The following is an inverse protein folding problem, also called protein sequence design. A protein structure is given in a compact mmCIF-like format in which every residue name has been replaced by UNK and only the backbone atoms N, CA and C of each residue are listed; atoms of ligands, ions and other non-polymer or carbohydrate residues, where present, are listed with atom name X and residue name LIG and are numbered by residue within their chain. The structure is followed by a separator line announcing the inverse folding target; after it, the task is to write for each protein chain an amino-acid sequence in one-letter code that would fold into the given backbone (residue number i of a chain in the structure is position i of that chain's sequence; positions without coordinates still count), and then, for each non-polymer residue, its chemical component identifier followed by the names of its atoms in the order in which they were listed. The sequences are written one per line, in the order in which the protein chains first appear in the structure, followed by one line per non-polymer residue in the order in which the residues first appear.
data_IF_989483938149
#
_entry.id   IF_989483938149
#
_cell.length_a   1.000
_cell.length_b   1.000
_cell.length_c   1.000
_cell.angle_alpha   90.00
_cell.angle_beta   90.00
_cell.angle_gamma   90.00
#
_symmetry.space_group_name_H-M   'P 1'
#
loop_
_entity.id
_entity.type
_entity.pdbx_description
1 polymer ?
#
# COMPACT_ATOMS: atom_id res chain seq x y z
N UNK A 1 -16.35 -76.51 -7.91
CA UNK A 1 -15.60 -75.71 -7.08
C UNK A 1 -15.59 -74.20 -7.75
N UNK A 2 -16.19 -73.54 -7.02
CA UNK A 2 -15.77 -71.94 -8.34
C UNK A 2 -15.19 -71.60 -7.03
N UNK A 3 -14.24 -70.37 -7.57
CA UNK A 3 -12.84 -69.59 -7.00
C UNK A 3 -13.68 -68.30 -6.92
N UNK A 4 -13.65 -67.76 -5.82
CA UNK A 4 -13.91 -66.21 -5.76
C UNK A 4 -12.77 -65.36 -6.61
N UNK A 5 -13.20 -64.64 -7.25
CA UNK A 5 -12.21 -63.46 -7.85
C UNK A 5 -12.90 -62.21 -7.33
N UNK A 6 -12.96 -61.93 -6.29
CA UNK A 6 -13.61 -60.39 -6.09
C UNK A 6 -12.96 -59.74 -5.00
N UNK A 7 -11.79 -59.05 -5.22
CA UNK A 7 -11.53 -58.09 -4.28
C UNK A 7 -10.78 -57.31 -4.99
N UNK A 8 -10.11 -57.10 -6.16
CA UNK A 8 -9.02 -56.11 -6.64
C UNK A 8 -9.30 -54.81 -7.35
N UNK A 9 -10.79 -54.88 -7.33
CA UNK A 9 -11.54 -53.42 -8.21
C UNK A 9 -11.78 -52.75 -7.43
N UNK A 10 -12.19 -52.94 -5.95
CA UNK A 10 -12.81 -51.76 -4.96
C UNK A 10 -11.38 -50.92 -4.47
N UNK A 11 -10.00 -52.14 -4.37
CA UNK A 11 -9.22 -51.07 -3.97
C UNK A 11 -8.95 -50.12 -4.89
N UNK A 12 -8.65 -49.85 -6.26
CA UNK A 12 -8.70 -49.27 -7.30
C UNK A 12 -9.40 -48.28 -7.03
N UNK A 13 -10.66 -48.53 -7.08
CA UNK A 13 -12.13 -46.87 -6.94
C UNK A 13 -11.09 -46.02 -5.44
N UNK A 14 -11.12 -46.72 -4.24
CA UNK A 14 -10.78 -46.02 -2.66
C UNK A 14 -9.33 -45.39 -2.72
N UNK A 15 -8.62 -45.56 -4.04
CA UNK A 15 -7.47 -44.81 -4.60
C UNK A 15 -7.21 -43.74 -5.13
N UNK A 16 -8.29 -43.71 -6.08
CA UNK A 16 -8.98 -42.48 -6.93
C UNK A 16 -9.40 -41.95 -6.20
N UNK A 17 -10.62 -41.89 -4.98
CA UNK A 17 -11.11 -41.07 -4.48
C UNK A 17 -10.19 -40.32 -3.30
N UNK A 18 -9.07 -41.05 -2.64
CA UNK A 18 -7.90 -40.48 -2.05
C UNK A 18 -7.19 -38.97 -2.60
N UNK A 19 -7.20 -39.23 -4.00
CA UNK A 19 -6.46 -38.14 -5.33
C UNK A 19 -7.19 -36.99 -5.56
N UNK A 20 -8.58 -36.87 -5.07
CA UNK A 20 -9.53 -35.69 -5.30
C UNK A 20 -9.32 -35.19 -4.04
N UNK A 21 -8.68 -35.34 -3.08
CA UNK A 21 -8.73 -34.16 -1.84
C UNK A 21 -7.71 -33.04 -1.76
N UNK A 22 -7.20 -32.52 -2.63
CA UNK A 22 -6.23 -31.46 -2.99
C UNK A 22 -6.16 -30.78 -4.31
N UNK A 23 -7.42 -29.87 -4.48
CA UNK A 23 -7.94 -29.39 -5.35
C UNK A 23 -8.50 -28.09 -4.09
N UNK A 24 -7.63 -27.46 -3.10
CA UNK A 24 -7.95 -27.01 -2.28
C UNK A 24 -7.76 -25.40 -2.96
N UNK A 25 -8.80 -24.99 -3.77
CA UNK A 25 -9.07 -23.52 -4.13
C UNK A 25 -9.20 -22.71 -3.05
N UNK A 26 -8.20 -22.28 -3.43
CA UNK A 26 -7.69 -20.74 -2.47
C UNK A 26 -8.66 -20.26 -1.51
N UNK A 27 -9.11 -20.39 -0.77
CA UNK A 27 -10.29 -19.45 -0.38
C UNK A 27 -10.27 -18.04 -0.41
N UNK A 28 -11.49 -17.85 -0.71
CA UNK A 28 -11.42 -15.92 -1.53
C UNK A 28 -10.78 -15.07 0.12
N UNK A 29 -9.93 -14.22 -0.01
CA UNK A 29 -9.78 -13.20 0.98
C UNK A 29 -10.95 -12.37 0.64
N UNK A 30 -11.74 -12.86 2.00
CA UNK A 30 -13.04 -11.56 2.34
C UNK A 30 -12.61 -10.34 3.04
N UNK A 31 -12.65 -9.24 2.73
CA UNK A 31 -12.66 -7.89 3.90
C UNK A 31 -14.07 -8.37 4.91
N UNK A 32 -13.37 -8.94 6.15
CA UNK A 32 -14.19 -9.21 7.50
C UNK A 32 -14.03 -8.29 8.09
N UNK A 33 -13.09 -7.45 8.35
CA UNK A 33 -12.45 -6.59 9.93
C UNK A 33 -12.31 -5.45 8.99
N UNK A 34 -13.23 -3.81 9.33
CA UNK A 34 -12.68 -2.38 9.21
C UNK A 34 -12.01 -1.89 10.27
N UNK A 35 -11.20 -1.47 10.48
CA UNK A 35 -10.94 -0.52 11.69
C UNK A 35 -10.72 0.87 11.01
N UNK A 36 -11.73 1.94 11.96
CA UNK A 36 -11.83 3.13 11.85
C UNK A 36 -11.15 3.73 12.84
N UNK A 37 -10.03 4.98 12.73
CA UNK A 37 -9.01 5.53 13.48
C UNK A 37 -9.69 6.47 13.13
N UNK A 38 -10.19 7.56 14.76
CA UNK A 38 -10.12 8.93 14.17
C UNK A 38 -8.90 9.24 15.24
N UNK A 39 -8.19 10.34 14.57
CA UNK A 39 -6.65 10.53 14.65
C UNK A 39 -7.35 12.12 15.77
N UNK A 40 -6.22 11.66 17.08
CA UNK A 40 -5.60 12.91 18.07
C UNK A 40 -6.91 11.89 19.24
N UNK A 41 -7.12 12.62 19.87
CA UNK A 41 -8.58 12.62 20.81
C UNK A 41 -7.07 13.09 22.84
N UNK A 42 -8.36 12.97 23.29
CA UNK A 42 -8.17 13.76 25.07
C UNK A 42 -7.07 15.29 24.72
N UNK A 43 -6.03 14.92 25.10
CA UNK A 43 -5.11 16.02 25.43
C UNK A 43 -4.02 16.05 24.50
N UNK A 44 -4.90 15.40 23.36
CA UNK A 44 -3.68 15.46 22.18
C UNK A 44 -4.87 16.04 21.22
N UNK A 45 -5.40 17.46 21.13
CA UNK A 45 -5.99 18.08 20.33
C UNK A 45 -5.87 17.89 18.81
N UNK A 46 -4.81 17.46 18.19
CA UNK A 46 -3.85 18.12 16.67
C UNK A 46 -3.72 19.28 16.35
N UNK A 47 -4.14 19.79 15.15
CA UNK A 47 -4.35 20.97 14.63
C UNK A 47 -5.99 21.57 15.32
N UNK A 48 -5.89 23.21 15.08
CA UNK A 48 -6.88 24.07 15.41
C UNK A 48 -7.03 25.08 14.51
N UNK A 49 -8.12 25.36 14.21
CA UNK A 49 -8.64 26.90 13.54
C UNK A 49 -7.96 27.67 14.42
N UNK A 50 -7.09 28.77 13.53
CA UNK A 50 -6.08 29.88 14.59
C UNK A 50 -6.20 31.00 13.80
N UNK A 51 -7.06 31.01 12.54
CA UNK A 51 -6.89 32.15 11.51
C UNK A 51 -8.57 33.11 12.19
N UNK A 52 -8.06 34.42 12.05
CA UNK A 52 -9.05 35.46 12.16
C UNK A 52 -10.57 35.23 11.69
N UNK A 53 -11.22 35.24 12.72
CA UNK A 53 -13.21 34.73 12.44
C UNK A 53 -13.03 33.07 12.28
N UNK A 54 -12.16 32.39 12.60
CA UNK A 54 -12.05 30.67 12.68
C UNK A 54 -13.17 30.10 13.91
N UNK A 55 -14.05 29.18 12.93
CA UNK A 55 -14.85 28.36 14.31
C UNK A 55 -13.19 27.96 15.40
N UNK A 56 -12.76 28.00 15.46
CA UNK A 56 -12.15 27.57 16.85
C UNK A 56 -12.04 26.04 16.86
N UNK A 57 -12.21 25.15 15.71
CA UNK A 57 -12.25 23.85 15.81
C UNK A 57 -11.00 23.12 16.27
N UNK A 58 -11.03 22.26 16.59
CA UNK A 58 -10.16 21.18 17.43
C UNK A 58 -10.10 19.99 16.52
N UNK A 59 -9.07 19.46 15.74
CA UNK A 59 -9.03 18.17 14.58
C UNK A 59 -9.65 17.33 15.55
N UNK A 60 -9.21 16.89 16.64
CA UNK A 60 -9.57 15.77 17.91
C UNK A 60 -11.29 15.23 17.50
N UNK A 61 -11.94 16.52 17.41
CA UNK A 61 -13.21 16.77 17.57
C UNK A 61 -14.30 16.25 16.00
N UNK A 62 -13.65 17.03 15.18
CA UNK A 62 -13.68 16.83 13.77
C UNK A 62 -13.22 15.01 13.36
N UNK A 63 -12.03 14.95 13.81
CA UNK A 63 -11.89 12.94 13.30
C UNK A 63 -13.13 12.04 14.00
N UNK A 64 -13.31 12.64 15.32
CA UNK A 64 -14.19 11.77 16.26
C UNK A 64 -15.62 11.88 15.29
N UNK A 65 -16.11 12.77 14.78
CA UNK A 65 -17.52 13.34 14.74
C UNK A 65 -17.55 12.61 13.24
N UNK A 66 -16.63 12.71 12.11
CA UNK A 66 -16.27 11.84 11.14
C UNK A 66 -16.06 10.43 11.10
N UNK A 67 -15.35 9.85 12.16
CA UNK A 67 -15.09 8.45 11.90
C UNK A 67 -16.65 7.70 12.30
N UNK A 68 -17.40 8.81 13.36
CA UNK A 68 -18.40 8.02 14.08
C UNK A 68 -19.74 7.37 13.11
N UNK A 69 -19.45 8.42 11.60
CA UNK A 69 -20.61 8.84 10.97
C UNK A 69 -20.05 7.32 10.04
N UNK A 70 -18.74 7.53 9.97
CA UNK A 70 -18.13 6.47 8.52
C UNK A 70 -18.27 5.04 9.84
N UNK A 71 -18.19 4.86 10.50
CA UNK A 71 -18.15 3.43 11.35
C UNK A 71 -20.04 2.93 10.68
N UNK A 72 -21.05 3.64 11.21
CA UNK A 72 -22.40 3.80 11.09
C UNK A 72 -22.83 3.62 9.34
N UNK A 73 -21.86 4.21 8.71
CA UNK A 73 -22.76 4.33 7.37
C UNK A 73 -22.19 3.14 6.57
N UNK A 74 -20.48 2.02 6.72
CA UNK A 74 -20.13 1.23 6.40
C UNK A 74 -20.84 0.03 7.49
N UNK A 75 -21.27 -0.11 8.55
CA UNK A 75 -22.25 -0.78 8.90
C UNK A 75 -23.20 -1.56 8.35
N UNK A 76 -24.44 0.02 8.28
CA UNK A 76 -25.64 -0.35 7.25
C UNK A 76 -24.72 -0.62 5.60
N UNK A 77 -23.97 -0.24 5.09
CA UNK A 77 -23.80 -0.56 3.55
C UNK A 77 -23.04 -2.27 3.83
N UNK A 78 -21.76 -2.44 5.02
CA UNK A 78 -21.50 -3.65 4.59
C UNK A 78 -21.87 -4.62 5.60
N UNK A 79 -23.08 -5.23 5.93
CA UNK A 79 -23.96 -5.96 7.18
C UNK A 79 -22.93 -6.54 7.22
N UNK A 80 -22.20 -7.97 6.37
CA UNK A 80 -21.53 -8.76 6.95
C UNK A 80 -20.13 -9.11 7.16
N UNK A 81 -19.59 -7.03 7.09
CA UNK A 81 -18.09 -6.84 8.03
C UNK A 81 -18.24 -6.02 9.57
N UNK A 82 -17.59 -6.59 9.83
CA UNK A 82 -17.01 -6.13 11.56
C UNK A 82 -16.32 -5.18 11.02
N UNK A 83 -16.75 -3.90 11.65
CA UNK A 83 -16.63 -2.02 12.17
C UNK A 83 -16.12 -1.98 13.31
N UNK A 84 -14.93 -1.17 13.43
CA UNK A 84 -14.36 -1.43 14.56
C UNK A 84 -13.69 0.21 15.11
N UNK A 85 -14.45 0.91 15.67
CA UNK A 85 -13.90 2.52 15.75
C UNK A 85 -12.66 2.09 16.64
N UNK A 86 -11.16 2.74 16.62
CA UNK A 86 -10.50 3.22 17.55
C UNK A 86 -11.11 3.80 19.23
N UNK A 87 -11.63 4.78 18.87
CA UNK A 87 -12.24 5.61 20.10
C UNK A 87 -14.04 5.95 19.69
N UNK A 88 -14.56 5.91 20.18
CA UNK A 88 -15.88 6.41 20.58
C UNK A 88 -16.55 8.06 20.82
N UNK A 89 -15.21 7.85 21.96
CA UNK A 89 -15.61 9.55 23.08
C UNK A 89 -14.13 10.07 22.80
N UNK A 90 -14.00 11.35 23.58
CA UNK A 90 -12.74 12.29 23.55
C UNK A 90 -11.88 11.65 24.39
N UNK A 91 -11.13 10.55 24.35
CA UNK A 91 -9.92 9.53 25.06
C UNK A 91 -8.65 10.08 24.16
N UNK A 92 -7.60 10.13 24.34
CA UNK A 92 -6.13 9.92 24.24
C UNK A 92 -6.02 8.79 24.14
N UNK A 93 -5.39 8.27 22.90
CA UNK A 93 -4.88 6.91 22.65
C UNK A 93 -2.75 6.82 21.65
N UNK A 94 -2.48 6.19 22.59
CA UNK A 94 -0.67 6.61 21.69
C UNK A 94 -1.10 5.55 20.54
N UNK A 95 -0.39 6.36 19.21
CA UNK A 95 -0.47 5.31 18.18
C UNK A 95 -0.41 3.87 18.30
N UNK A 96 0.92 3.53 19.30
CA UNK A 96 0.99 2.12 19.44
C UNK A 96 -0.11 1.57 19.91
N UNK A 97 -0.96 1.83 20.71
CA UNK A 97 -2.28 1.48 21.16
C UNK A 97 -3.27 0.76 20.12
N UNK A 98 -3.25 2.12 19.21
CA UNK A 98 -4.49 2.17 18.18
C UNK A 98 -3.92 0.93 17.41
N UNK A 99 -2.70 0.96 16.99
CA UNK A 99 -2.07 -0.23 16.05
C UNK A 99 -2.49 -1.65 16.52
N UNK A 100 -1.90 -1.82 17.53
CA UNK A 100 -2.13 -3.11 18.35
C UNK A 100 -4.16 -3.98 18.64
N UNK A 101 -4.89 -2.74 18.74
CA UNK A 101 -6.00 -2.66 18.45
C UNK A 101 -6.43 -3.35 17.34
N UNK A 102 -5.82 -2.29 16.14
CA UNK A 102 -6.31 -3.20 14.66
C UNK A 102 -5.44 -4.20 14.74
N UNK A 103 -4.68 -5.31 15.39
CA UNK A 103 -3.85 -6.17 15.15
C UNK A 103 -4.72 -7.03 16.05
N UNK A 104 -5.19 -6.75 17.24
CA UNK A 104 -6.06 -7.49 18.11
C UNK A 104 -7.21 -8.34 17.29
N UNK A 105 -7.76 -7.33 16.71
CA UNK A 105 -9.00 -7.47 15.94
C UNK A 105 -8.76 -8.00 14.37
N UNK A 106 -7.44 -8.55 14.05
CA UNK A 106 -7.50 -8.90 12.90
C UNK A 106 -7.97 -7.90 11.61
N UNK A 107 -7.45 -6.77 12.17
CA UNK A 107 -7.95 -5.92 10.88
C UNK A 107 -8.02 -6.08 9.35
N UNK A 108 -8.52 -6.59 8.27
CA UNK A 108 -8.44 -6.10 7.06
C UNK A 108 -7.81 -5.03 6.57
N UNK A 109 -8.61 -3.95 7.06
CA UNK A 109 -8.53 -2.54 6.62
C UNK A 109 -7.99 -1.26 7.58
N UNK A 110 -7.55 -0.38 7.65
CA UNK A 110 -7.14 0.39 8.25
C UNK A 110 -7.70 1.84 7.84
N UNK A 111 -8.43 2.66 8.60
CA UNK A 111 -9.19 3.82 8.00
C UNK A 111 -8.32 5.11 9.26
N UNK A 112 -7.15 5.50 8.91
CA UNK A 112 -7.07 6.71 9.54
C UNK A 112 -7.71 8.09 9.37
N UNK A 113 -8.78 8.55 9.95
CA UNK A 113 -9.47 9.86 9.79
C UNK A 113 -8.50 10.83 10.83
N UNK A 114 -8.47 12.31 9.59
CA UNK A 114 -7.36 13.21 10.12
C UNK A 114 -8.26 14.64 9.33
N UNK A 115 -7.49 16.02 9.66
CA UNK A 115 -7.41 17.33 9.68
C UNK A 115 -6.55 17.88 9.28
N UNK A 116 -5.73 18.40 8.11
CA UNK A 116 -4.63 18.95 8.04
C UNK A 116 -4.78 19.99 8.20
N UNK A 117 -3.42 21.07 8.39
CA UNK A 117 -3.60 22.08 8.67
C UNK A 117 -2.14 22.52 7.77
N UNK A 118 -2.08 24.09 7.52
CA UNK A 118 -0.84 24.14 7.01
C UNK A 118 -0.20 25.43 7.62
N UNK A 119 0.67 26.20 7.40
CA UNK A 119 1.55 27.52 7.83
C UNK A 119 0.35 28.75 7.34
N UNK A 120 -0.27 28.98 8.59
CA UNK A 120 -0.42 30.29 8.60
C UNK A 120 0.19 32.05 8.69
N UNK A 121 -0.19 32.53 7.68
CA UNK A 121 0.77 33.96 7.15
C UNK A 121 0.12 34.93 8.05
N UNK A 122 1.08 35.61 8.76
CA UNK A 122 0.76 36.54 9.28
C UNK A 122 0.41 38.11 8.77
N UNK A 123 -1.06 38.67 8.99
CA UNK A 123 -1.35 40.29 8.03
C UNK A 123 -1.24 41.09 9.22
N UNK A 124 -1.24 42.08 9.08
CA UNK A 124 -1.34 43.32 9.73
C UNK A 124 -2.43 44.50 9.26
N UNK A 125 -3.09 44.66 10.24
CA UNK A 125 -3.94 46.21 9.59
C UNK A 125 -3.47 47.56 10.38
N UNK A 126 -3.87 48.72 10.17
CA UNK A 126 -3.66 49.71 10.46
C UNK A 126 -5.04 49.92 11.18
N UNK A 127 -5.01 50.14 12.40
CA UNK A 127 -5.84 50.26 13.75
C UNK A 127 -6.44 51.95 14.08
N UNK A 128 -5.14 52.51 13.43
CA UNK A 128 -5.19 53.89 14.60
C UNK A 128 -3.96 54.74 14.16
N UNK A 129 -3.32 56.03 14.83
CA UNK A 129 -2.36 56.26 14.99
C UNK A 129 -2.45 57.05 16.13
N UNK A 130 -0.74 56.71 16.87
CA UNK A 130 -0.36 57.65 18.03
C UNK A 130 0.51 58.63 17.79
N UNK A 131 0.42 59.34 18.97
CA UNK A 131 1.75 60.45 18.92
C UNK A 131 2.90 60.32 19.36
N UNK A 132 3.98 60.30 18.55
CA UNK A 132 5.34 60.06 19.74
C UNK A 132 5.85 61.58 19.05
N UNK A 133 6.83 61.70 20.12
CA UNK A 133 7.68 63.00 20.38
C UNK A 133 8.91 62.06 19.97
N UNK A 134 9.53 62.69 18.91
CA UNK A 134 10.83 62.91 18.67
C UNK A 134 11.63 63.69 18.82
N UNK A 135 12.87 63.37 18.81
CA UNK A 135 13.71 64.72 19.36
C UNK A 135 14.72 65.29 17.91
N UNK A 136 14.87 66.06 17.39
CA UNK A 136 15.63 67.09 15.98
C UNK A 136 17.18 67.20 17.00
N UNK A 137 18.14 66.59 16.23
CA UNK A 137 19.11 67.36 16.79
C UNK A 137 20.18 68.23 16.45
N UNK A 138 20.63 69.75 17.33
CA UNK A 138 20.80 70.78 16.33
C UNK A 138 22.08 70.70 17.03
N UNK A 139 23.41 71.01 16.74
CA UNK A 139 24.04 71.93 17.64
C UNK A 139 24.41 73.62 17.23
N UNK A 140 24.99 74.38 18.41
CA UNK A 140 24.86 75.33 18.19
C UNK A 140 26.51 75.91 18.92
N UNK A 141 26.45 76.67 18.85
CA UNK A 141 28.58 77.09 19.12
C UNK A 141 29.17 76.92 17.72
N UNK A 142 30.82 77.19 17.94
CA UNK A 142 31.71 77.11 17.58
C UNK A 142 32.88 76.45 18.07
N UNK A 143 33.84 75.28 17.32
CA UNK A 143 34.48 74.46 18.07
C UNK A 143 34.50 73.82 18.65
N UNK A 144 35.52 73.81 20.21
CA UNK A 144 35.27 73.10 20.73
C UNK A 144 33.91 73.15 21.47
N UNK A 145 33.25 74.28 21.31
CA UNK A 145 32.18 74.79 22.48
C UNK A 145 30.74 74.47 21.89
N UNK A 146 30.70 73.29 20.68
CA UNK A 146 29.48 72.77 20.36
C UNK A 146 28.53 72.40 21.56
N UNK A 147 27.36 73.36 21.35
CA UNK A 147 25.93 72.35 22.45
C UNK A 147 25.38 71.57 21.91
N UNK A 148 24.83 70.59 21.89
CA UNK A 148 23.89 69.50 21.40
C UNK A 148 22.64 70.03 21.82
N UNK A 149 21.76 70.32 20.84
CA UNK A 149 20.21 70.80 21.64
C UNK A 149 19.22 69.80 20.77
N UNK A 150 18.81 68.80 21.37
CA UNK A 150 17.48 68.18 21.21
C UNK A 150 16.29 69.40 21.42
N UNK A 151 15.57 69.59 20.15
CA UNK A 151 14.08 70.22 20.02
C UNK A 151 12.98 68.84 19.68
N UNK A 152 12.03 68.82 20.80
CA UNK A 152 11.25 68.01 20.42
C UNK A 152 10.24 68.41 19.47
N UNK A 153 9.53 67.26 18.96
CA UNK A 153 8.46 67.56 17.75
C UNK A 153 7.78 66.05 17.68
N UNK A 154 6.17 66.10 17.64
CA UNK A 154 5.08 65.31 17.34
C UNK A 154 4.96 64.49 16.18
N UNK A 155 5.29 63.21 16.43
CA UNK A 155 5.02 62.49 14.59
C UNK A 155 3.97 61.67 15.26
N UNK A 156 3.30 61.48 14.30
CA UNK A 156 1.83 60.26 14.44
C UNK A 156 2.76 58.80 13.45
N UNK A 157 2.45 57.57 14.78
CA UNK A 157 3.17 56.78 13.86
C UNK A 157 2.12 55.67 13.91
N UNK A 158 1.69 54.76 12.50
CA UNK A 158 0.63 54.18 12.67
C UNK A 158 0.74 53.04 13.49
N UNK A 159 -0.36 53.10 14.30
CA UNK A 159 -0.39 51.22 15.38
C UNK A 159 -1.30 50.15 14.45
N UNK A 160 -0.38 49.34 14.43
CA UNK A 160 -0.89 47.86 13.33
C UNK A 160 -1.15 47.21 14.48
N UNK A 161 -2.66 46.46 14.07
CA UNK A 161 -2.47 44.91 14.80
C UNK A 161 -2.66 43.72 13.85
N UNK A 162 -2.34 42.79 14.69
CA UNK A 162 -1.72 41.80 13.67
C UNK A 162 -2.73 40.62 13.82
N UNK A 163 -3.10 39.73 12.98
CA UNK A 163 -4.15 38.46 12.96
C UNK A 163 -3.33 37.53 11.44
N UNK A 164 -3.70 36.24 12.36
CA UNK A 164 -3.22 35.40 11.57
C UNK A 164 -4.08 35.19 9.93
N UNK A 165 -3.80 34.82 8.91
CA UNK A 165 -4.75 34.93 8.12
C UNK A 165 -5.28 33.25 7.14
N UNK A 166 -6.41 33.47 6.92
CA UNK A 166 -7.00 31.71 7.02
C UNK A 166 -5.71 31.06 5.40
N UNK A 167 -5.98 29.93 5.66
CA UNK A 167 -5.30 29.26 4.71
C UNK A 167 -6.09 29.26 3.18
N UNK A 168 -5.43 29.53 2.25
CA UNK A 168 -6.25 29.41 0.80
C UNK A 168 -6.59 28.44 0.10
N UNK A 169 -5.58 27.23 0.69
CA UNK A 169 -6.02 25.57 0.22
C UNK A 169 -6.55 24.90 0.51
N UNK A 170 -7.74 24.25 0.14
CA UNK A 170 -8.67 23.52 0.42
C UNK A 170 -8.64 22.00 -0.15
N UNK A 171 -9.76 21.37 0.05
CA UNK A 171 -9.80 20.00 -0.09
C UNK A 171 -9.43 18.80 0.39
N UNK A 172 -9.93 17.47 0.19
CA UNK A 172 -9.14 16.06 0.56
C UNK A 172 -8.08 15.94 -0.25
N UNK A 173 -7.12 15.20 0.81
CA UNK A 173 -6.45 14.59 0.31
C UNK A 173 -6.17 13.33 1.21
N UNK A 174 -5.43 12.01 0.71
CA UNK A 174 -5.66 10.31 0.98
C UNK A 174 -3.57 10.49 1.07
N UNK A 175 -3.23 9.81 2.17
CA UNK A 175 -1.72 9.59 2.74
C UNK A 175 -1.57 7.84 2.52
N UNK A 176 -0.73 7.43 2.11
CA UNK A 176 -0.59 6.08 2.13
C UNK A 176 1.24 6.30 2.55
N UNK A 177 1.85 5.46 3.03
CA UNK A 177 3.08 4.94 3.37
C UNK A 177 3.96 4.90 2.27
N UNK A 178 5.43 5.50 2.63
CA UNK A 178 6.18 5.77 1.56
C UNK A 178 6.76 4.32 1.00
N UNK A 179 6.59 4.02 -0.24
CA UNK A 179 7.39 2.43 -0.67
C UNK A 179 8.58 2.42 -0.12
N UNK A 180 9.70 3.57 -0.29
CA UNK A 180 11.25 3.00 0.51
C UNK A 180 11.04 2.72 1.65
N UNK A 181 10.06 2.49 2.33
CA UNK A 181 10.09 2.72 4.10
C UNK A 181 9.86 1.12 4.23
N UNK A 182 9.23 0.37 2.99
CA UNK A 182 8.64 -1.20 3.31
C UNK A 182 9.70 -1.83 4.33
N UNK A 183 10.68 -1.55 4.56
CA UNK A 183 11.65 -1.77 5.54
C UNK A 183 10.90 -1.70 7.27
N UNK A 184 10.22 -0.41 7.08
CA UNK A 184 9.38 -0.19 8.51
C UNK A 184 8.50 -1.27 8.66
N UNK A 185 7.68 -1.56 7.99
CA UNK A 185 6.86 -2.22 7.95
C UNK A 185 6.98 -3.96 8.09
N UNK A 186 8.38 -3.90 7.55
CA UNK A 186 8.80 -5.31 7.13
C UNK A 186 9.01 -5.78 9.04
N UNK A 187 9.69 -4.74 9.65
CA UNK A 187 10.09 -4.86 11.57
C UNK A 187 9.22 -5.03 11.78
N UNK A 188 7.83 -3.89 11.58
CA UNK A 188 6.70 -4.56 12.39
C UNK A 188 6.22 -5.68 12.34
N UNK A 189 6.03 -6.61 10.73
CA UNK A 189 5.49 -7.76 10.57
C UNK A 189 7.00 -8.93 11.36
N UNK A 190 7.87 -8.40 11.32
CA UNK A 190 8.93 -9.61 11.65
C UNK A 190 9.13 -9.42 13.41
N UNK A 191 8.66 -8.08 14.10
CA UNK A 191 8.96 -7.99 14.93
C UNK A 191 7.66 -8.06 16.03
N UNK A 192 6.35 -8.70 15.85
CA UNK A 192 5.16 -8.64 15.99
C UNK A 192 5.45 -10.19 17.41
N UNK A 193 4.82 -9.85 18.52
CA UNK A 193 4.75 -11.09 19.43
C UNK A 193 4.65 -12.48 19.20
N UNK A 194 5.22 -13.06 19.43
CA UNK A 194 5.43 -14.62 19.42
C UNK A 194 3.88 -15.20 18.58
N UNK A 195 2.78 -14.52 19.13
CA UNK A 195 1.58 -15.05 18.82
C UNK A 195 1.00 -14.17 17.47
N UNK A 196 1.64 -13.51 16.64
CA UNK A 196 1.19 -13.23 15.07
C UNK A 196 0.85 -14.31 14.15
N UNK A 197 -0.17 -14.80 14.22
CA UNK A 197 -0.70 -15.67 12.98
C UNK A 197 -1.18 -14.15 11.91
N UNK A 198 -0.23 -14.69 10.73
CA UNK A 198 -0.34 -14.13 9.53
C UNK A 198 -1.61 -14.95 9.00
N UNK A 199 -2.80 -14.66 9.08
CA UNK A 199 -4.04 -15.40 7.69
C UNK A 199 -3.24 -14.56 6.30
N UNK A 200 -2.29 -15.99 6.18
CA UNK A 200 -1.94 -16.24 4.61
C UNK A 200 -2.96 -16.28 3.46
N UNK A 201 -2.87 -15.11 2.94
CA UNK A 201 -3.76 -15.12 1.46
C UNK A 201 -3.46 -16.46 1.00
N UNK A 202 -4.43 -17.51 0.82
CA UNK A 202 -4.61 -18.34 0.07
C UNK A 202 -3.49 -19.80 0.92
N UNK A 203 -3.21 -19.54 1.99
CA UNK A 203 -2.19 -20.74 2.31
C UNK A 203 -3.62 -21.57 3.46
N UNK A 204 -4.04 -22.38 2.63
CA UNK A 204 -4.86 -23.45 3.59
C UNK A 204 -3.96 -23.65 5.08
N UNK A 205 -4.14 -23.44 6.17
CA UNK A 205 -4.00 -24.24 7.36
C UNK A 205 -2.87 -24.79 7.64
N UNK A 206 -2.04 -25.03 7.08
CA UNK A 206 -0.19 -25.18 7.15
C UNK A 206 -0.03 -24.64 8.35
N UNK A 207 0.24 -25.56 9.65
CA UNK A 207 0.31 -24.97 11.15
C UNK A 207 2.12 -24.96 10.84
N UNK A 208 2.16 -23.97 9.94
CA UNK A 208 3.89 -23.98 9.80
C UNK A 208 3.90 -22.62 10.27
N UNK A 209 4.27 -22.43 11.82
CA UNK A 209 4.90 -21.05 12.49
C UNK A 209 6.04 -20.73 11.29
N UNK A 210 6.13 -19.64 10.68
CA UNK A 210 6.99 -18.94 9.57
C UNK A 210 7.80 -18.23 10.19
N UNK A 211 9.03 -18.96 10.45
CA UNK A 211 10.15 -18.46 11.29
C UNK A 211 10.22 -16.86 10.57
N UNK A 212 9.77 -15.78 10.51
CA UNK A 212 10.37 -14.84 9.90
C UNK A 212 11.66 -14.16 10.12
N UNK A 213 12.25 -14.41 10.73
CA UNK A 213 13.64 -14.38 11.36
C UNK A 213 15.05 -15.14 10.11
N UNK A 214 14.42 -16.18 9.77
CA UNK A 214 14.64 -17.00 8.41
C UNK A 214 14.91 -15.92 7.69
N UNK A 215 15.69 -16.68 6.57
CA UNK A 215 16.16 -16.11 5.10
C UNK A 215 14.77 -16.03 4.24
N UNK A 216 13.99 -17.25 4.23
CA UNK A 216 12.65 -17.26 3.64
C UNK A 216 11.86 -16.02 4.25
N UNK A 217 11.32 -16.66 5.86
CA UNK A 217 10.63 -15.89 6.18
C UNK A 217 10.77 -14.16 5.91
N UNK A 218 11.97 -13.67 5.85
CA UNK A 218 12.12 -12.14 5.49
C UNK A 218 11.76 -12.09 4.02
N UNK A 219 11.85 -13.16 3.17
CA UNK A 219 11.19 -12.37 2.04
C UNK A 219 9.83 -12.39 1.90
N UNK A 220 9.23 -13.55 2.47
CA UNK A 220 7.47 -13.37 2.39
C UNK A 220 7.02 -12.30 3.23
N UNK A 221 7.90 -11.75 4.36
CA UNK A 221 7.45 -10.62 5.10
C UNK A 221 7.65 -9.18 3.82
N UNK A 222 8.83 -8.99 3.36
CA UNK A 222 9.00 -8.25 2.29
C UNK A 222 7.87 -7.93 0.94
N UNK A 223 7.49 -9.10 0.37
CA UNK A 223 6.60 -10.00 -0.37
C UNK A 223 4.77 -8.97 0.56
N UNK A 224 4.39 -9.60 1.72
CA UNK A 224 3.65 -8.82 2.57
C UNK A 224 3.63 -7.43 2.63
N UNK A 225 4.54 -6.59 3.18
CA UNK A 225 4.59 -5.37 3.09
C UNK A 225 4.43 -4.69 1.48
N UNK A 226 4.92 -5.16 0.58
CA UNK A 226 4.98 -4.45 -0.79
C UNK A 226 2.92 -4.44 -1.11
N UNK A 227 2.97 -5.53 -1.08
CA UNK A 227 1.09 -5.88 -0.80
C UNK A 227 0.15 -5.18 -0.32
N UNK A 228 0.66 -4.76 1.15
CA UNK A 228 0.00 -4.20 1.39
C UNK A 228 -0.08 -2.74 1.03
N UNK A 229 1.07 -2.15 0.85
CA UNK A 229 1.28 -0.73 0.33
C UNK A 229 0.44 -0.52 -1.21
N UNK A 230 0.88 -1.78 -1.89
CA UNK A 230 0.28 -1.61 -3.14
C UNK A 230 -1.57 -1.66 -3.04
N UNK A 231 -2.47 -2.57 -1.84
CA UNK A 231 -3.20 -2.43 -1.09
C UNK A 231 -4.10 -1.40 -0.95
N UNK A 232 -2.83 -0.17 -0.37
CA UNK A 232 -2.97 0.81 0.28
C UNK A 232 -3.60 1.57 -1.10
N UNK A 233 -2.71 1.78 -1.65
CA UNK A 233 -2.54 2.63 -3.27
C UNK A 233 -4.28 2.79 -3.56
N UNK A 234 -4.51 1.26 -3.91
CA UNK A 234 -5.27 1.28 -4.68
C UNK A 234 -6.81 1.50 -4.04
N UNK A 235 -7.01 0.97 -2.62
CA UNK A 235 -8.02 2.02 -1.76
C UNK A 235 -8.34 3.22 -1.61
N UNK A 236 -6.57 3.80 -1.21
CA UNK A 236 -6.70 5.30 -1.45
C UNK A 236 -6.99 5.94 -2.72
N UNK A 237 -6.54 5.60 -4.23
CA UNK A 237 -7.18 6.29 -5.35
C UNK A 237 -8.58 5.85 -5.26
N UNK A 238 -9.34 4.99 -4.84
CA UNK A 238 -10.51 4.73 -5.09
C UNK A 238 -11.20 5.94 -3.67
N UNK A 239 -10.74 6.19 -2.68
CA UNK A 239 -11.29 6.72 -1.83
C UNK A 239 -11.21 8.52 -2.52
N UNK A 240 -9.74 8.44 -3.41
CA UNK A 240 -9.45 10.26 -4.15
C UNK A 240 -10.89 10.45 -4.78
N UNK A 241 -11.08 9.64 -5.74
CA UNK A 241 -12.05 9.55 -6.67
C UNK A 241 -13.51 9.71 -6.42
N UNK A 242 -13.93 8.74 -4.93
CA UNK A 242 -15.45 9.21 -4.82
C UNK A 242 -15.39 10.41 -3.68
N UNK A 243 -14.48 10.66 -3.72
CA UNK A 243 -14.25 12.52 -3.14
C UNK A 243 -14.37 13.19 -3.81
N UNK A 244 -13.95 13.56 -5.10
CA UNK A 244 -14.21 13.87 -6.45
C UNK A 244 -15.40 13.96 -7.03
N UNK A 245 -16.21 12.90 -7.06
CA UNK A 245 -17.80 12.63 -7.13
C UNK A 245 -18.44 13.26 -6.67
N UNK A 246 -18.22 13.55 -5.50
CA UNK A 246 -19.27 14.74 -4.81
C UNK A 246 -19.08 16.33 -4.82
N UNK A 247 -18.51 16.25 -5.87
CA UNK A 247 -17.59 17.77 -6.10
C UNK A 247 -16.92 18.80 -5.67
N UNK A 248 -16.54 17.45 -4.36
CA UNK A 248 -15.41 18.68 -3.23
C UNK A 248 -14.35 17.87 -4.55
N UNK A 249 -13.01 19.17 -4.11
CA UNK A 249 -11.54 19.41 -3.91
C UNK A 249 -10.81 17.64 -4.01
N UNK A 250 -10.36 16.77 -4.50
CA UNK A 250 -9.79 16.15 -4.50
C UNK A 250 -8.26 15.97 -4.16
N UNK A 251 -7.49 16.05 -3.12
CA UNK A 251 -5.59 16.34 -3.80
C UNK A 251 -4.79 15.36 -4.05
N UNK A 252 -5.64 13.92 -4.50
CA UNK A 252 -4.66 12.94 -4.49
C UNK A 252 -4.00 12.41 -3.72
N UNK A 253 -3.39 11.32 -4.46
CA UNK A 253 -3.17 10.02 -3.17
C UNK A 253 -1.48 11.04 -3.20
N UNK A 254 -1.41 10.80 -1.90
CA UNK A 254 0.28 11.21 -1.28
C UNK A 254 1.09 10.28 -0.57
N UNK A 255 2.37 9.88 -0.61
CA UNK A 255 2.93 9.46 0.47
C UNK A 255 3.76 10.38 0.94
N UNK A 256 3.98 9.53 2.32
CA UNK A 256 4.70 10.42 3.65
C UNK A 256 5.71 9.82 4.21
N UNK A 257 6.62 10.32 4.91
CA UNK A 257 7.29 9.58 5.34
C UNK A 257 7.83 9.67 6.80
N UNK A 258 7.40 11.28 7.42
CA UNK A 258 7.71 11.17 8.71
C UNK A 258 5.76 11.25 9.04
N UNK A 259 5.35 10.82 10.35
CA UNK A 259 4.32 11.51 11.12
C UNK A 259 2.99 10.54 11.20
N UNK A 260 2.95 9.18 10.20
CA UNK A 260 1.99 9.08 10.16
C UNK A 260 2.41 6.99 10.62
N UNK A 261 3.12 6.93 12.01
CA UNK A 261 3.60 6.15 12.33
C UNK A 261 2.25 5.08 12.83
N UNK A 262 1.21 5.46 13.01
CA UNK A 262 0.16 4.29 12.75
C UNK A 262 -0.10 3.49 11.33
N UNK A 263 0.14 3.75 10.24
CA UNK A 263 -0.24 3.30 9.06
C UNK A 263 1.30 2.13 9.18
N UNK A 264 2.15 2.57 9.86
CA UNK A 264 3.69 1.72 9.36
C UNK A 264 3.58 0.52 10.12
N UNK A 265 2.74 0.69 11.35
CA UNK A 265 2.88 -0.19 12.31
C UNK A 265 1.65 -1.53 12.58
N UNK A 266 0.98 -0.96 11.41
CA UNK A 266 -0.29 -2.46 10.77
C UNK A 266 0.12 -3.08 9.97
N UNK A 267 -0.19 -4.43 9.97
CA UNK A 267 0.00 -5.30 8.85
C UNK A 267 -1.23 -5.44 8.17
N UNK A 268 -1.96 -5.00 7.74
CA UNK A 268 -2.30 -5.05 6.66
C UNK A 268 -2.73 -3.23 5.78
N UNK A 269 -3.37 -3.39 4.33
CA UNK A 269 -3.63 -2.00 4.13
C UNK A 269 -4.20 -0.92 5.25
N UNK A 270 -3.12 0.15 4.67
CA UNK A 270 -3.93 1.41 5.77
C UNK A 270 -3.60 2.59 4.86
N UNK A 271 -4.32 3.38 4.66
CA UNK A 271 -4.85 4.60 4.70
C UNK A 271 -5.02 5.81 5.51
N UNK A 272 -4.51 7.16 5.49
CA UNK A 272 -4.91 8.15 6.61
C UNK A 272 -5.69 9.21 5.60
N UNK A 273 -6.44 9.57 5.40
CA UNK A 273 -7.23 10.65 4.52
C UNK A 273 -7.86 11.67 5.53
N UNK A 274 -7.09 12.82 5.31
CA UNK A 274 -7.32 14.23 5.33
C UNK A 274 -8.17 14.87 4.66
N UNK A 275 -9.27 14.87 5.52
CA UNK A 275 -10.53 15.34 5.57
C UNK A 275 -10.90 16.80 4.45
N UNK A 276 -9.63 17.97 5.19
CA UNK A 276 -9.57 19.19 4.81
C UNK A 276 -8.85 19.78 5.67
N UNK A 277 -8.72 20.85 5.52
CA UNK A 277 -7.86 22.06 6.13
C UNK A 277 -8.27 22.78 7.20
N UNK A 278 -8.22 22.46 8.37
CA UNK A 278 -8.66 23.06 9.91
C UNK A 278 -8.59 24.53 9.99
N UNK A 279 -7.86 25.33 9.12
CA UNK A 279 -6.84 26.51 9.23
C UNK A 279 -7.70 27.13 7.54
N UNK A 280 -8.11 26.43 6.42
CA UNK A 280 -9.19 27.02 5.48
C UNK A 280 -10.35 27.39 6.22
N UNK A 281 -11.37 28.54 5.69
CA UNK A 281 -12.87 28.75 6.08
C UNK A 281 -14.18 28.04 5.67
N UNK A 282 -13.54 27.38 4.19
CA UNK A 282 -14.53 26.78 3.79
C UNK A 282 -14.53 25.34 3.92
N UNK A 283 -13.21 24.70 4.03
CA UNK A 283 -13.16 23.27 4.97
C UNK A 283 -13.30 23.38 6.52
N UNK A 284 -13.38 24.43 6.80
CA UNK A 284 -13.67 24.25 8.23
C UNK A 284 -14.91 24.31 8.90
N UNK A 285 -15.65 25.41 8.22
CA UNK A 285 -17.27 25.20 8.13
C UNK A 285 -17.60 23.62 7.48
N UNK A 286 -16.85 22.68 6.20
CA UNK A 286 -17.54 21.75 5.83
C UNK A 286 -17.32 20.70 6.75
N UNK A 287 -16.37 20.72 7.34
CA UNK A 287 -15.81 18.91 8.26
C UNK A 287 -16.42 19.32 9.70
N UNK A 288 -17.40 20.44 9.77
CA UNK A 288 -17.80 20.51 10.75
C UNK A 288 -19.43 20.76 10.77
N UNK A 289 -19.41 20.38 9.64
CA UNK A 289 -20.84 20.32 9.38
C UNK A 289 -21.46 19.02 9.31
N UNK A 290 -23.26 18.69 9.66
CA UNK A 290 -23.52 17.53 10.14
C UNK A 290 -23.67 16.77 8.26
N UNK A 291 -23.79 17.90 6.97
CA UNK A 291 -23.53 17.54 5.81
C UNK A 291 -22.27 17.39 5.05
N UNK A 292 -21.37 17.48 5.89
CA UNK A 292 -19.87 17.71 5.01
C UNK A 292 -19.57 16.42 5.54
N UNK A 293 -19.74 16.30 6.62
CA UNK A 293 -19.38 15.08 7.53
C UNK A 293 -19.95 13.68 7.36
N UNK A 294 -21.14 13.89 6.43
CA UNK A 294 -22.61 12.53 5.88
C UNK A 294 -21.68 12.24 4.80
N UNK A 295 -21.35 13.33 3.89
CA UNK A 295 -20.85 12.94 2.29
C UNK A 295 -19.35 12.45 2.54
N UNK A 296 -18.55 12.88 3.41
CA UNK A 296 -17.60 12.06 3.40
C UNK A 296 -17.53 10.94 3.96
N UNK A 297 -18.25 10.40 5.26
CA UNK A 297 -18.54 9.04 5.33
C UNK A 297 -18.81 8.07 4.02
N UNK A 298 -20.34 8.74 3.02
CA UNK A 298 -20.74 8.03 2.41
C UNK A 298 -19.92 7.89 1.27
N UNK A 299 -18.71 8.72 0.81
CA UNK A 299 -17.87 8.50 -0.21
C UNK A 299 -16.99 7.52 0.17
N UNK A 300 -15.94 7.81 1.03
CA UNK A 300 -14.99 6.63 2.27
C UNK A 300 -15.70 5.66 1.27
N UNK A 301 -17.07 5.23 2.17
CA UNK A 301 -17.95 3.96 2.57
C UNK A 301 -17.81 3.43 0.81
N UNK A 302 -18.08 4.31 -0.47
CA UNK A 302 -18.23 3.84 -1.32
C UNK A 302 -17.52 3.15 -1.86
N UNK A 303 -16.07 3.43 -1.47
CA UNK A 303 -14.42 3.56 -2.09
C UNK A 303 -14.48 2.10 -1.78
N UNK A 304 -14.71 1.87 0.15
CA UNK A 304 -14.66 0.75 0.63
C UNK A 304 -15.20 -0.32 -0.30
N UNK A 305 -16.19 -0.33 -0.84
CA UNK A 305 -16.91 -1.12 -1.60
C UNK A 305 -16.99 -1.43 -2.36
N UNK A 306 -16.60 -0.55 -3.33
CA UNK A 306 -15.80 -0.80 -4.32
C UNK A 306 -14.33 -1.82 -4.97
N UNK A 307 -13.67 -1.02 -3.40
CA UNK A 307 -12.45 -2.11 -2.89
C UNK A 307 -12.56 -3.61 -2.63
N UNK A 308 -13.78 -3.55 -1.46
CA UNK A 308 -14.00 -4.86 -1.29
C UNK A 308 -14.26 -5.93 -2.47
N UNK A 309 -15.57 -5.61 -3.31
CA UNK A 309 -16.12 -6.19 -4.16
C UNK A 309 -14.23 -6.63 -5.29
N UNK A 310 -13.51 -5.51 -5.78
CA UNK A 310 -12.40 -6.19 -6.55
C UNK A 310 -11.69 -6.90 -5.86
N UNK A 311 -11.27 -6.85 -4.37
CA UNK A 311 -10.46 -7.63 -4.49
C UNK A 311 -11.15 -9.35 -3.38
N UNK A 312 -12.71 -9.56 -3.75
CA UNK A 312 -13.06 -10.28 -3.28
C UNK A 312 -13.95 -11.06 -4.85
N UNK A 313 -13.78 -10.40 -5.94
CA UNK A 313 -13.86 -10.96 -7.56
C UNK A 313 -12.66 -11.33 -7.71
N UNK A 314 -11.26 -11.04 -7.64
CA UNK A 314 -9.86 -11.53 -8.04
C UNK A 314 -10.45 -13.12 -8.04
N UNK A 315 -10.70 -13.22 -6.49
CA UNK A 315 -10.29 -14.39 -5.85
C UNK A 315 -12.05 -15.67 -6.40
N UNK A 316 -12.68 -15.17 -7.27
CA UNK A 316 -13.67 -15.69 -7.69
C UNK A 316 -13.41 -16.11 -9.10
N UNK A 317 -12.52 -16.03 -9.72
CA UNK A 317 -12.61 -16.30 -11.30
C UNK A 317 -11.56 -17.54 -11.24
N UNK A 318 -12.30 -18.48 -11.03
CA UNK A 318 -11.63 -19.56 -10.96
C UNK A 318 -11.54 -20.18 -12.62
N UNK A 319 -10.54 -20.39 -13.33
CA UNK A 319 -11.32 -20.46 -14.59
C UNK A 319 -11.97 -21.78 -14.30
N UNK A 320 -12.87 -21.54 -15.70
CA UNK A 320 -13.88 -22.54 -15.57
C UNK A 320 -13.04 -23.39 -16.80
N UNK A 321 -12.22 -24.99 -16.92
CA UNK A 321 -12.13 -25.30 -18.02
C UNK A 321 -12.55 -25.24 -19.18
N UNK A 322 -12.57 -24.51 -20.18
CA UNK A 322 -13.12 -24.68 -21.69
C UNK A 322 -13.57 -25.92 -22.20
N UNK A 323 -14.65 -26.59 -21.77
CA UNK A 323 -14.73 -27.80 -22.22
C UNK A 323 -15.28 -27.55 -23.30
N UNK A 324 -14.49 -28.11 -24.68
CA UNK A 324 -13.83 -28.30 -25.64
C UNK A 324 -14.34 -29.68 -26.21
N UNK A 325 -15.68 -29.78 -26.45
CA UNK A 325 -15.94 -31.32 -27.20
C UNK A 325 -15.26 -31.57 -28.34
N UNK A 326 -13.92 -31.75 -28.48
CA UNK A 326 -13.47 -32.86 -29.68
C UNK A 326 -12.59 -33.94 -29.44
N UNK A 327 -13.46 -34.63 -30.07
CA UNK A 327 -12.83 -36.23 -30.01
C UNK A 327 -11.29 -36.69 -29.75
N UNK A 328 -11.20 -37.22 -28.94
CA UNK A 328 -10.40 -38.48 -29.26
C UNK A 328 -9.48 -38.80 -30.25
N UNK A 329 -8.37 -38.43 -29.81
CA UNK A 329 -6.83 -38.95 -30.31
C UNK A 329 -5.69 -39.71 -29.32
N UNK A 330 -5.07 -40.75 -29.87
CA UNK A 330 -4.52 -41.71 -29.28
C UNK A 330 -2.95 -40.49 -28.97
N UNK A 331 -2.69 -41.10 -28.00
CA UNK A 331 -1.34 -40.87 -27.20
C UNK A 331 0.49 -41.59 -28.41
N UNK A 332 0.75 -40.43 -29.31
CA UNK A 332 2.03 -40.56 -29.60
C UNK A 332 3.04 -39.65 -29.19
N UNK A 333 3.99 -40.62 -28.69
CA UNK A 333 5.23 -40.27 -28.30
C UNK A 333 5.96 -38.95 -28.71
N UNK A 334 6.64 -38.15 -27.76
CA UNK A 334 8.00 -37.74 -28.27
C UNK A 334 7.60 -36.64 -29.30
N UNK A 335 7.35 -35.02 -28.56
CA UNK A 335 7.94 -33.75 -29.50
C UNK A 335 7.71 -32.51 -28.47
N UNK A 336 9.45 -32.64 -27.64
CA UNK A 336 10.03 -31.14 -27.16
C UNK A 336 9.52 -30.02 -28.10
N UNK A 337 8.63 -29.50 -27.48
CA UNK A 337 8.03 -28.11 -27.94
C UNK A 337 8.71 -27.59 -28.21
N UNK A 338 9.42 -26.55 -29.54
CA UNK A 338 10.24 -25.26 -29.38
C UNK A 338 8.93 -24.47 -29.61
N UNK A 339 9.00 -23.23 -28.90
CA UNK A 339 8.19 -22.15 -29.13
C UNK A 339 8.34 -21.99 -30.08
N UNK A 340 7.23 -21.29 -31.53
CA UNK A 340 7.89 -20.50 -32.88
C UNK A 340 8.31 -19.57 -32.26
N UNK A 341 9.84 -19.34 -32.61
CA UNK A 341 10.59 -18.13 -32.60
C UNK A 341 9.88 -16.77 -33.07
N UNK A 342 8.82 -16.73 -33.66
CA UNK A 342 8.08 -15.55 -34.17
C UNK A 342 7.52 -15.03 -32.32
N UNK A 343 7.48 -16.12 -31.51
CA UNK A 343 6.63 -15.08 -30.40
C UNK A 343 7.25 -14.17 -29.35
N UNK A 344 8.52 -14.49 -29.97
CA UNK A 344 9.92 -13.52 -28.98
C UNK A 344 10.06 -12.28 -29.85
N UNK A 345 9.73 -12.32 -31.10
CA UNK A 345 9.63 -11.55 -32.01
C UNK A 345 9.04 -9.87 -32.20
N UNK A 346 8.06 -10.35 -31.34
CA UNK A 346 6.60 -9.63 -31.46
C UNK A 346 6.15 -9.31 -29.84
N UNK A 347 6.97 -8.94 -29.37
CA UNK A 347 7.38 -8.63 -27.39
C UNK A 347 8.57 -7.81 -27.54
N UNK A 348 8.55 -6.24 -26.73
CA UNK A 348 9.87 -5.70 -26.64
C UNK A 348 10.24 -7.07 -25.24
N UNK A 349 11.61 -7.13 -25.27
CA UNK A 349 12.38 -7.48 -23.97
C UNK A 349 13.30 -6.58 -23.40
N UNK A 350 12.48 -6.23 -22.28
CA UNK A 350 13.32 -5.17 -21.37
C UNK A 350 14.52 -5.85 -20.52
N UNK A 351 15.85 -5.27 -20.91
CA UNK A 351 17.13 -6.00 -20.18
C UNK A 351 16.80 -5.41 -18.11
N UNK A 352 16.50 -6.16 -17.14
CA UNK A 352 16.52 -5.63 -15.92
C UNK A 352 17.31 -5.80 -15.62
N UNK A 353 18.34 -6.86 -15.72
CA UNK A 353 19.82 -7.15 -14.66
C UNK A 353 20.73 -7.83 -15.26
N UNK A 354 21.79 -7.84 -15.31
CA UNK A 354 22.82 -8.57 -15.78
C UNK A 354 23.52 -8.90 -14.11
N UNK A 355 23.86 -10.38 -13.72
CA UNK A 355 24.02 -10.99 -12.95
C UNK A 355 24.93 -11.73 -12.70
N UNK A 356 26.60 -11.14 -12.49
CA UNK A 356 27.87 -11.94 -12.12
C UNK A 356 27.96 -13.45 -11.54
N UNK A 357 27.65 -14.38 -11.84
CA UNK A 357 27.55 -15.55 -10.33
C UNK A 357 28.90 -16.40 -10.68
N UNK A 358 29.09 -16.38 -9.45
CA UNK A 358 30.58 -17.75 -9.15
C UNK A 358 30.23 -18.93 -9.57
N UNK A 359 29.11 -19.88 -9.44
CA UNK A 359 29.05 -21.20 -9.66
C UNK A 359 28.06 -21.64 -10.82
N UNK A 360 28.34 -22.50 -11.57
CA UNK A 360 28.17 -23.06 -12.83
C UNK A 360 26.45 -23.26 -12.35
N UNK A 361 25.97 -23.73 -11.42
CA UNK A 361 24.87 -23.96 -11.09
C UNK A 361 24.42 -22.98 -10.16
N UNK A 362 23.34 -22.85 -10.32
CA UNK A 362 22.52 -21.45 -9.72
C UNK A 362 21.19 -22.00 -8.89
N UNK A 363 20.73 -21.73 -7.73
CA UNK A 363 18.99 -21.90 -7.60
C UNK A 363 18.42 -20.63 -7.91
N UNK A 364 17.19 -21.02 -8.54
CA UNK A 364 16.08 -19.26 -8.65
C UNK A 364 14.65 -19.67 -8.10
N UNK A 365 14.20 -19.11 -7.22
CA UNK A 365 13.10 -19.09 -6.55
C UNK A 365 12.13 -18.10 -7.63
N UNK A 366 11.00 -18.40 -7.75
CA UNK A 366 10.20 -17.43 -8.32
C UNK A 366 8.58 -17.39 -7.48
N UNK A 367 8.61 -16.24 -7.21
CA UNK A 367 7.48 -15.68 -6.35
C UNK A 367 6.51 -14.86 -7.02
N UNK A 368 5.25 -14.49 -6.78
CA UNK A 368 3.95 -13.50 -7.29
C UNK A 368 5.14 -12.11 -6.24
N UNK A 369 5.22 -10.94 -7.16
CA UNK A 369 5.83 -9.89 -6.36
C UNK A 369 4.36 -9.01 -6.41
N UNK A 370 3.12 -9.13 -6.20
CA UNK A 370 2.05 -8.53 -5.97
C UNK A 370 1.13 -8.86 -5.42
N UNK A 371 -0.56 -8.66 -5.85
CA UNK A 371 -1.50 -9.45 -5.12
C UNK A 371 -1.59 -10.96 -6.01
N UNK A 372 -1.75 -11.88 -5.35
CA UNK A 372 -2.00 -13.24 -6.14
C UNK A 372 -3.35 -12.94 -6.43
N UNK A 373 -3.26 -12.81 -8.17
CA UNK A 373 -4.11 -12.20 -9.19
C UNK A 373 -4.12 -13.21 -10.74
N UNK A 374 -3.68 -14.08 -9.83
CA UNK A 374 -3.57 -15.64 -11.11
C UNK A 374 -2.85 -14.78 -12.35
N UNK A 375 -1.27 -14.46 -12.26
CA UNK A 375 -0.67 -14.07 -12.83
C UNK A 375 0.15 -15.44 -13.48
N UNK A 376 0.08 -15.69 -14.40
CA UNK A 376 0.52 -17.11 -15.51
C UNK A 376 1.39 -16.76 -15.75
N UNK A 377 2.39 -17.66 -15.86
CA UNK A 377 3.77 -16.97 -16.79
C UNK A 377 4.32 -18.16 -17.02
N UNK A 378 5.26 -18.27 -17.95
CA UNK A 378 6.45 -19.24 -18.93
C UNK A 378 7.83 -18.27 -18.49
N UNK A 379 8.88 -19.40 -18.37
CA UNK A 379 10.29 -19.10 -18.46
C UNK A 379 10.74 -19.78 -19.42
N UNK A 380 12.11 -19.09 -19.84
CA UNK A 380 12.79 -19.39 -20.98
C UNK A 380 14.17 -19.27 -20.72
N UNK A 381 14.71 -20.05 -20.76
CA UNK A 381 16.55 -20.19 -20.50
C UNK A 381 17.27 -20.14 -21.74
N UNK A 382 17.89 -19.39 -22.45
CA UNK A 382 18.50 -19.59 -23.34
C UNK A 382 18.31 -19.77 -24.19
N UNK A 383 16.48 -19.75 -24.59
CA UNK A 383 15.49 -19.39 -25.82
C UNK A 383 14.70 -21.12 -25.58
N UNK A 384 15.01 -21.78 -24.40
CA UNK A 384 14.19 -23.00 -24.63
C UNK A 384 13.33 -22.87 -23.60
N UNK A 385 12.07 -23.49 -23.79
CA UNK A 385 10.92 -23.55 -22.32
C UNK A 385 11.66 -24.30 -21.50
N UNK A 386 11.42 -23.80 -19.81
CA UNK A 386 11.63 -24.19 -18.77
C UNK A 386 10.94 -24.69 -18.32
N UNK A 387 10.03 -23.43 -18.05
CA UNK A 387 8.58 -23.99 -17.09
C UNK A 387 7.35 -23.39 -18.06
N UNK A 388 5.90 -23.76 -18.60
CA UNK A 388 5.10 -23.73 -18.91
C UNK A 388 4.00 -23.73 -18.26
N UNK A 389 3.39 -22.32 -18.68
CA UNK A 389 2.07 -21.70 -17.82
C UNK A 389 1.98 -22.09 -15.78
N UNK A 390 2.88 -21.10 -15.62
CA UNK A 390 2.90 -21.27 -14.40
C UNK A 390 2.36 -20.29 -13.55
N UNK A 391 0.97 -20.64 -12.56
CA UNK A 391 0.51 -19.76 -11.73
C UNK A 391 1.78 -19.38 -10.20
N UNK A 392 1.98 -18.09 -10.49
CA UNK A 392 2.92 -17.45 -9.54
C UNK A 392 1.87 -17.53 -8.19
N UNK A 393 2.74 -17.58 -7.09
CA UNK A 393 2.15 -17.34 -5.73
C UNK A 393 2.84 -17.24 -4.59
N UNK A 394 2.85 -16.86 -3.63
CA UNK A 394 3.76 -16.34 -2.19
C UNK A 394 4.73 -18.01 -2.05
N UNK A 395 4.16 -19.17 -2.63
CA UNK A 395 4.77 -20.14 -2.19
C UNK A 395 6.27 -20.14 -3.54
N UNK A 396 7.40 -20.75 -3.40
CA UNK A 396 8.59 -20.16 -4.38
C UNK A 396 8.09 -21.25 -5.37
N UNK A 397 8.57 -21.03 -7.02
CA UNK A 397 8.64 -21.74 -7.79
C UNK A 397 9.87 -22.56 -8.31
N UNK A 398 10.68 -22.76 -7.36
CA UNK A 398 12.26 -23.78 -7.51
C UNK A 398 13.07 -24.01 -8.56
N UNK A 399 13.66 -23.51 -9.38
CA UNK A 399 14.38 -23.96 -10.75
C UNK A 399 15.83 -23.81 -10.02
N UNK A 400 16.56 -24.62 -10.73
CA UNK A 400 18.31 -24.89 -11.32
C UNK A 400 18.48 -24.59 -12.30
N UNK A 401 19.62 -23.64 -12.19
CA UNK A 401 20.00 -23.16 -13.82
C UNK A 401 21.66 -23.68 -13.87
N UNK A 402 21.69 -24.06 -15.22
CA UNK A 402 23.05 -24.58 -15.27
C UNK A 402 23.94 -23.03 -16.16
N UNK A 403 25.08 -22.79 -16.10
CA UNK A 403 25.25 -21.63 -16.24
C UNK A 403 26.41 -21.66 -17.30
N UNK A 404 26.28 -22.02 -18.28
CA UNK A 404 27.33 -21.74 -19.47
C UNK A 404 28.41 -21.04 -19.45
N UNK A 405 29.83 -21.66 -19.37
CA UNK A 405 30.69 -20.70 -18.81
C UNK A 405 31.17 -20.05 -20.38
N UNK A 406 32.08 -18.24 -20.50
CA UNK A 406 32.33 -18.19 -21.72
C UNK A 406 31.13 -17.79 -22.72
N UNK A 407 29.20 -17.34 -22.05
CA UNK A 407 28.35 -17.34 -22.94
C UNK A 407 27.76 -16.41 -21.91
N UNK A 408 27.01 -15.16 -22.53
CA UNK A 408 25.38 -14.58 -21.29
C UNK A 408 24.49 -15.76 -21.59
N UNK A 409 24.01 -16.02 -20.39
CA UNK A 409 23.33 -16.78 -20.05
C UNK A 409 21.91 -16.03 -20.10
N UNK A 410 20.68 -16.10 -20.59
CA UNK A 410 19.47 -15.61 -20.17
C UNK A 410 17.82 -16.31 -20.00
N UNK A 411 17.45 -15.71 -19.05
CA UNK A 411 16.40 -16.21 -17.73
C UNK A 411 15.46 -15.10 -18.87
N UNK A 412 14.15 -15.40 -19.44
CA UNK A 412 12.77 -14.89 -19.71
C UNK A 412 12.00 -15.12 -19.46
N UNK A 413 11.27 -14.13 -18.52
CA UNK A 413 9.93 -14.29 -18.21
C UNK A 413 8.59 -13.66 -18.91
N UNK A 414 7.93 -14.61 -19.24
CA UNK A 414 7.09 -13.87 -20.28
C UNK A 414 5.76 -14.49 -19.74
N UNK A 415 4.72 -13.28 -19.67
CA UNK A 415 3.60 -13.33 -19.55
C UNK A 415 2.39 -14.18 -20.75
N UNK A 416 1.66 -15.39 -19.73
CA UNK A 416 1.21 -16.14 -20.53
C UNK A 416 -0.33 -15.42 -20.19
N UNK A 417 -1.18 -14.78 -19.45
CA UNK A 417 -1.92 -13.80 -18.89
C UNK A 417 -1.58 -12.35 -17.96
N UNK A 418 -2.56 -11.95 -18.29
CA UNK A 418 -2.26 -10.36 -17.37
C UNK A 418 -2.94 -10.52 -15.70
N UNK A 419 -3.00 -11.69 -15.41
CA UNK A 419 -4.00 -12.01 -13.67
C UNK A 419 -5.07 -10.68 -14.15
N UNK A 420 -5.44 -10.08 -13.24
CA UNK A 420 -6.36 -9.55 -12.77
C UNK A 420 -6.43 -7.75 -12.71
N UNK A 421 -5.02 -7.76 -12.61
CA UNK A 421 -4.23 -6.82 -12.62
C UNK A 421 -2.56 -6.53 -13.08
N UNK A 422 -3.01 -5.59 -14.51
CA UNK A 422 -2.11 -5.56 -15.15
C UNK A 422 -0.77 -5.16 -14.85
N UNK A 423 0.29 -5.26 -14.98
CA UNK A 423 1.15 -5.89 -14.97
C UNK A 423 1.35 -7.70 -14.24
N UNK A 424 2.00 -8.69 -15.30
CA UNK A 424 2.35 -9.79 -14.09
C UNK A 424 3.83 -9.28 -13.93
N UNK A 425 3.36 -9.64 -12.32
CA UNK A 425 4.54 -9.10 -11.56
C UNK A 425 5.40 -10.40 -10.53
N UNK A 426 6.86 -10.30 -10.88
CA UNK A 426 7.56 -11.33 -10.31
C UNK A 426 8.43 -11.22 -9.47
N UNK A 427 8.75 -11.91 -8.07
CA UNK A 427 9.99 -11.36 -7.28
C UNK A 427 10.74 -13.10 -7.97
N UNK A 428 12.17 -12.53 -8.56
CA UNK A 428 13.44 -14.00 -8.54
C UNK A 428 14.06 -13.63 -6.94
N UNK A 429 14.96 -14.45 -6.72
CA UNK A 429 15.65 -15.21 -5.77
C UNK A 429 16.64 -15.67 -6.33
N UNK A 430 17.41 -15.37 -6.96
CA UNK A 430 19.09 -16.03 -7.62
C UNK A 430 19.67 -16.59 -6.46
N UNK A 431 20.13 -17.70 -5.62
CA UNK A 431 21.14 -17.98 -4.65
C UNK A 431 22.47 -18.59 -5.63
N UNK A 432 23.56 -18.56 -5.59
CA UNK A 432 24.64 -18.43 -6.06
C UNK A 432 25.63 -18.70 -4.89
N UNK A 433 25.24 -20.19 -4.38
CA UNK A 433 26.65 -20.33 -3.14
C UNK A 433 25.78 -19.96 -1.98
N UNK A 434 26.78 -18.72 -1.35
CA UNK A 434 26.62 -17.50 -0.44
C UNK A 434 26.25 -16.70 -0.22
N UNK A 435 25.92 -16.60 -1.73
CA UNK A 435 25.60 -15.08 -2.25
C UNK A 435 24.26 -15.31 -2.71
N UNK A 436 22.90 -14.34 -2.20
CA UNK A 436 21.74 -13.92 -3.25
C UNK A 436 21.42 -12.41 -3.60
N UNK A 437 20.83 -12.52 -4.93
CA UNK A 437 20.55 -11.50 -5.33
C UNK A 437 19.04 -11.46 -5.74
N UNK A 438 18.40 -10.34 -5.54
CA UNK A 438 17.25 -9.84 -5.29
C UNK A 438 16.98 -9.27 -6.89
N UNK A 439 16.10 -10.11 -7.93
CA UNK A 439 15.07 -9.20 -8.88
C UNK A 439 14.18 -9.24 -9.07
N UNK A 440 12.90 -7.76 -9.40
CA UNK A 440 12.00 -7.80 -9.68
C UNK A 440 11.54 -7.67 -11.03
N UNK A 441 10.78 -8.37 -11.42
CA UNK A 441 10.31 -8.53 -12.46
C UNK A 441 8.89 -8.30 -13.17
N UNK A 442 8.78 -7.40 -14.35
CA UNK A 442 7.43 -7.29 -14.77
C UNK A 442 7.54 -7.30 -16.42
N UNK A 443 6.20 -8.42 -16.49
CA UNK A 443 5.96 -8.57 -17.92
C UNK A 443 4.49 -8.12 -18.29
N UNK A 444 4.18 -8.14 -20.05
CA UNK A 444 2.87 -7.86 -20.12
C UNK A 444 2.84 -8.52 -21.81
N UNK A 445 1.60 -7.82 -22.09
CA UNK A 445 1.36 -8.87 -23.65
C UNK A 445 1.73 -7.73 -24.42
N UNK A 446 3.31 -7.37 -24.40
CA UNK A 446 4.04 -5.96 -25.24
C UNK A 446 5.40 -6.20 -24.70
N UNK A 447 6.00 -6.46 -23.51
CA UNK A 447 6.71 -6.71 -22.91
C UNK A 447 7.33 -7.81 -22.12
N UNK A 448 8.43 -8.48 -22.25
CA UNK A 448 8.89 -9.41 -21.78
C UNK A 448 10.14 -9.05 -20.50
N UNK A 449 10.32 -9.63 -19.13
CA UNK A 449 11.31 -9.26 -18.48
C UNK A 449 12.61 -9.98 -18.74
N UNK A 450 13.83 -10.02 -18.71
CA UNK A 450 15.12 -10.54 -18.94
C UNK A 450 15.80 -10.16 -18.13
N UNK A 451 16.50 -11.25 -17.50
CA UNK A 451 17.90 -11.36 -16.37
C UNK A 451 18.85 -12.42 -17.03
N UNK A 452 19.76 -11.65 -17.39
CA UNK A 452 21.37 -12.31 -17.75
C UNK A 452 21.98 -13.01 -16.67
N UNK A 453 22.69 -13.94 -17.00
CA UNK A 453 23.68 -14.56 -16.23
C UNK A 453 24.69 -14.54 -16.75
N UNK A 454 26.26 -14.20 -16.09
CA UNK A 454 27.44 -14.47 -16.33
C UNK A 454 28.11 -14.89 -15.64
N UNK A 455 28.97 -16.10 -15.99
CA UNK A 455 30.02 -16.75 -15.10
C UNK A 455 30.99 -16.09 -14.87
N UNK A 456 31.46 -15.77 -13.31
CA UNK A 456 32.96 -15.16 -13.43
C UNK A 456 33.68 -15.99 -13.69
N UNK A 457 34.74 -15.40 -14.72
CA UNK A 457 35.93 -16.00 -14.49
C UNK A 457 37.38 -16.18 -13.28
N UNK A 458 37.05 -17.09 -12.97
CA UNK A 458 38.10 -17.44 -11.93
C UNK A 458 39.51 -17.53 -12.49
N UNK A 459 40.04 -16.61 -13.04
CA UNK A 459 41.77 -16.00 -12.87
C UNK A 459 42.61 -16.02 -11.22
#
# INVERSE_FOLDING_TARGET
MLRNKVPFIFLFAALHLLIIKELSAQTPKLIKTIIVDAGHGGTDVGASGQYENSLRSKEKDVTLAIALKLVDELKKQLPGVKVIPTRTTDIYQKPTEKARLAQEFHGDLFLCIHADSGPLKQGKRQVGTRSVTRYKISYTGKGKRKKKIKTPYEVEEPVYEYFKMPLTRSGTSVWIFAAHKTSEVLKTIMGGDENFEIEADGIDSVESSFDFKSPQGKIIAAIYAKRYQERSDRLATMVNEEVENTGRAALGVNQRQVGIWVLQATNMPAILIETGFINNPEDERYINSDKGQQELAEAITKAVQRYKMQVESINNTTPQPAVSNDKKATPSSDKKTTVPEQVFETRVTKDIKTIQVKNNKIEVDIYDDGDIDNDIVSLYFNKKLLVDKKSLTTNPHSITLTIEPGKVNELLLFADNLGTIPPNTALMIITDGKTRHEVRLSADFKNNALVRFELKNNN
#
